data_IF_556234854643
#
_entry.id   IF_556234854643
#
_cell.length_a   1.000
_cell.length_b   1.000
_cell.length_c   1.000
_cell.angle_alpha   90.00
_cell.angle_beta   90.00
_cell.angle_gamma   90.00
#
_symmetry.space_group_name_H-M   'P 1'
#
loop_
_entity.id
_entity.type
_entity.pdbx_description
1 polymer ?
#
# COMPACT_ATOMS: atom_id res chain seq x y z
N UNK A 1 10.87 0.08 -31.45
CA UNK A 1 10.69 1.82 -30.66
C UNK A 1 9.35 2.23 -30.65
N UNK A 2 8.20 1.96 -30.97
CA UNK A 2 6.91 2.23 -30.44
C UNK A 2 6.60 2.00 -29.30
N UNK A 3 7.02 0.47 -29.02
CA UNK A 3 5.78 -0.07 -27.74
C UNK A 3 6.68 0.66 -26.32
N UNK A 4 7.88 1.15 -26.26
CA UNK A 4 8.81 2.33 -25.23
C UNK A 4 8.06 3.03 -24.58
N UNK A 5 7.47 4.08 -25.89
CA UNK A 5 6.26 5.37 -25.76
C UNK A 5 5.36 5.32 -24.78
N UNK A 6 4.55 4.16 -25.44
CA UNK A 6 3.21 4.09 -24.69
C UNK A 6 3.24 3.42 -23.42
N UNK A 7 4.07 2.60 -22.95
CA UNK A 7 4.26 2.25 -21.92
C UNK A 7 4.79 3.13 -20.64
N UNK A 8 5.83 4.15 -21.21
CA UNK A 8 5.95 5.55 -20.13
C UNK A 8 5.10 5.99 -19.98
N UNK A 9 4.29 6.57 -21.01
CA UNK A 9 2.65 7.15 -21.41
C UNK A 9 1.82 6.32 -20.27
N UNK A 10 1.66 5.19 -20.47
CA UNK A 10 0.88 4.56 -19.38
C UNK A 10 1.21 4.63 -17.99
N UNK A 11 2.55 4.44 -17.58
CA UNK A 11 2.67 5.03 -16.45
C UNK A 11 3.60 5.97 -15.61
N UNK A 12 3.40 7.18 -16.78
CA UNK A 12 3.07 8.69 -16.42
C UNK A 12 1.18 8.97 -15.98
N UNK A 13 0.50 8.74 -16.83
CA UNK A 13 -0.62 8.34 -16.81
C UNK A 13 -1.39 8.08 -15.45
N UNK A 14 -0.99 6.44 -15.11
CA UNK A 14 -1.37 5.93 -14.07
C UNK A 14 -0.98 6.46 -12.82
N UNK A 15 0.35 6.80 -12.76
CA UNK A 15 1.16 7.34 -11.23
C UNK A 15 0.54 9.23 -11.31
N UNK A 16 0.55 10.05 -12.14
CA UNK A 16 0.40 11.30 -12.17
C UNK A 16 -1.05 11.87 -12.48
N UNK A 17 -1.78 10.86 -12.42
CA UNK A 17 -3.26 11.80 -12.46
C UNK A 17 -4.17 10.30 -11.02
N UNK A 18 -4.03 9.43 -10.28
CA UNK A 18 -4.64 8.43 -9.58
C UNK A 18 -4.27 8.33 -8.63
N UNK A 19 -4.55 8.05 -7.48
CA UNK A 19 -4.26 7.24 -6.24
C UNK A 19 -3.44 5.88 -6.72
N UNK A 20 -2.29 6.04 -6.38
CA UNK A 20 -1.18 4.62 -6.83
C UNK A 20 -1.51 3.55 -5.71
N UNK A 21 -1.19 3.53 -4.48
CA UNK A 21 -1.14 2.89 -3.31
C UNK A 21 -2.54 3.38 -2.18
N UNK A 22 -2.99 2.57 -1.76
CA UNK A 22 -4.11 2.67 -0.74
C UNK A 22 -4.04 2.25 0.74
N UNK A 23 -2.32 1.59 0.94
CA UNK A 23 -1.93 1.13 1.77
C UNK A 23 -0.50 0.76 1.31
N UNK A 24 0.61 0.87 2.34
CA UNK A 24 2.34 0.74 1.66
C UNK A 24 2.24 -0.90 1.67
N UNK A 25 3.29 -1.34 1.19
CA UNK A 25 3.54 -3.04 1.07
C UNK A 25 4.79 -3.20 1.70
N UNK A 26 5.30 -2.62 2.23
CA UNK A 26 6.98 -2.49 2.90
C UNK A 26 6.43 -2.70 4.65
N UNK A 27 6.90 -3.75 5.22
CA UNK A 27 6.64 -4.39 6.22
C UNK A 27 7.98 -3.60 7.03
N UNK A 28 6.82 -2.73 7.93
CA UNK A 28 7.62 -1.61 8.89
C UNK A 28 8.15 -2.39 9.79
N UNK A 29 7.65 -3.57 10.50
CA UNK A 29 8.20 -4.21 11.00
C UNK A 29 9.82 -5.10 11.14
N UNK A 30 10.23 -5.02 9.89
CA UNK A 30 11.66 -4.63 9.63
C UNK A 30 11.86 -3.74 9.59
N UNK A 31 11.90 -2.46 9.37
CA UNK A 31 12.29 -1.29 9.38
C UNK A 31 13.27 -0.88 10.33
N UNK A 32 11.71 -1.51 11.90
CA UNK A 32 12.10 -0.89 13.01
C UNK A 32 13.68 -1.55 13.78
N UNK A 33 13.55 -3.23 12.81
CA UNK A 33 14.55 -3.72 13.48
C UNK A 33 15.89 -3.28 13.00
N UNK A 34 15.93 -3.25 11.65
CA UNK A 34 16.91 -2.61 10.98
C UNK A 34 17.61 -0.57 11.20
N UNK A 35 16.53 -0.03 11.77
CA UNK A 35 16.88 1.16 11.88
C UNK A 35 16.83 1.82 13.19
N UNK A 36 16.07 0.82 14.18
CA UNK A 36 16.39 1.12 15.85
C UNK A 36 15.74 2.45 16.09
N UNK A 37 14.72 3.17 15.57
CA UNK A 37 14.45 4.05 15.58
C UNK A 37 14.26 4.98 17.12
N UNK A 38 14.28 6.41 17.37
CA UNK A 38 14.68 6.58 18.38
C UNK A 38 14.04 8.27 18.56
N UNK A 39 14.03 8.84 19.72
CA UNK A 39 13.21 10.14 19.90
C UNK A 39 13.99 11.45 19.16
N UNK A 40 15.41 10.85 19.13
CA UNK A 40 16.48 11.91 18.62
C UNK A 40 16.42 11.50 16.59
N UNK A 41 15.93 11.10 16.35
CA UNK A 41 15.62 10.58 15.09
C UNK A 41 15.04 11.45 13.58
N UNK A 42 15.46 12.51 13.25
CA UNK A 42 14.52 12.86 12.14
C UNK A 42 14.60 11.86 11.11
N UNK A 43 13.29 11.16 10.45
CA UNK A 43 13.36 10.10 9.47
C UNK A 43 12.44 11.40 8.08
N UNK A 44 12.94 10.83 6.74
CA UNK A 44 12.31 10.99 5.43
C UNK A 44 11.93 9.69 5.13
N UNK A 45 10.60 9.57 4.56
CA UNK A 45 9.70 8.39 3.85
C UNK A 45 9.46 9.01 2.83
N UNK A 46 9.36 8.08 1.82
CA UNK A 46 8.37 7.75 0.42
C UNK A 46 6.87 7.73 1.49
N UNK A 47 5.72 8.93 1.03
CA UNK A 47 4.64 8.72 1.51
C UNK A 47 3.81 7.19 1.72
N UNK A 48 3.70 6.85 0.35
CA UNK A 48 2.90 5.56 -0.26
C UNK A 48 1.70 5.20 0.92
N UNK A 49 0.42 6.56 0.99
CA UNK A 49 -0.56 6.03 1.60
C UNK A 49 -0.31 6.47 2.83
N UNK A 50 0.88 6.54 3.55
CA UNK A 50 1.43 6.97 4.92
C UNK A 50 0.83 6.10 5.94
N UNK A 51 1.11 4.63 5.60
CA UNK A 51 1.27 3.68 6.57
C UNK A 51 2.01 3.33 7.65
N UNK A 52 3.20 3.37 6.84
CA UNK A 52 4.56 3.44 7.41
C UNK A 52 5.20 4.61 8.09
N UNK A 53 4.48 5.72 7.72
CA UNK A 53 4.86 7.20 8.14
C UNK A 53 4.34 7.19 9.43
N UNK A 54 2.92 6.71 9.87
CA UNK A 54 2.51 6.88 11.23
C UNK A 54 3.28 5.35 12.13
N UNK A 55 3.41 4.38 11.74
CA UNK A 55 4.46 2.95 12.03
C UNK A 55 5.33 3.72 12.75
N UNK A 56 5.94 4.66 11.94
CA UNK A 56 7.44 5.04 12.47
C UNK A 56 7.37 5.95 13.57
N UNK A 57 6.44 6.89 13.81
CA UNK A 57 6.13 7.63 14.58
C UNK A 57 5.60 7.35 16.06
N UNK A 58 4.75 5.56 15.93
CA UNK A 58 4.91 5.24 16.62
C UNK A 58 5.96 4.35 17.22
N UNK A 59 6.98 4.02 16.37
CA UNK A 59 8.13 3.65 16.94
C UNK A 59 9.19 4.29 17.61
N UNK A 60 8.21 5.47 18.04
CA UNK A 60 9.19 6.71 18.58
C UNK A 60 9.97 7.57 18.03
N UNK A 61 10.03 8.11 17.07
CA UNK A 61 10.73 8.76 15.62
C UNK A 61 10.46 10.11 16.11
N UNK A 62 11.65 10.76 16.44
CA UNK A 62 11.57 12.42 16.69
C UNK A 62 10.62 12.92 15.47
N UNK A 63 10.99 13.13 14.44
CA UNK A 63 10.08 13.60 13.66
C UNK A 63 10.20 12.82 12.45
N UNK A 64 9.12 12.16 11.62
CA UNK A 64 8.60 11.83 10.23
C UNK A 64 8.48 12.50 9.19
N UNK A 65 9.23 12.94 8.26
CA UNK A 65 9.01 13.95 6.53
C UNK A 65 8.68 12.86 5.81
N UNK A 66 7.34 12.97 5.47
CA UNK A 66 6.45 11.80 4.57
C UNK A 66 6.18 12.78 3.32
N UNK A 67 6.92 12.38 2.22
CA UNK A 67 7.74 13.35 1.51
C UNK A 67 7.06 12.84 -0.21
N UNK A 68 6.24 12.88 -0.36
CA UNK A 68 5.98 12.24 -2.24
C UNK A 68 5.13 13.16 -3.25
N UNK A 69 5.77 12.87 -4.77
CA UNK A 69 5.91 13.78 -6.00
C UNK A 69 4.11 13.94 -6.48
N UNK A 70 3.63 12.80 -5.96
CA UNK A 70 2.08 12.50 -6.13
C UNK A 70 0.97 13.04 -4.87
N UNK A 71 0.54 13.89 -4.89
CA UNK A 71 0.03 14.95 -3.48
C UNK A 71 -1.58 13.75 -3.09
N UNK A 72 -1.45 13.05 -3.87
CA UNK A 72 -3.06 12.13 -3.69
C UNK A 72 -2.71 11.10 -2.23
N UNK A 73 -1.16 10.81 -2.43
CA UNK A 73 -0.12 9.64 -1.54
C UNK A 73 -0.74 10.76 -0.03
N UNK A 74 0.21 11.64 -0.43
CA UNK A 74 0.13 12.98 0.63
C UNK A 74 -1.74 13.11 1.52
N UNK A 75 -2.27 13.17 0.35
CA UNK A 75 -3.78 12.97 0.85
C UNK A 75 -4.63 12.18 1.39
N UNK A 76 -4.23 11.32 1.17
CA UNK A 76 -4.53 9.70 2.19
C UNK A 76 -3.74 10.17 3.20
N UNK A 77 -2.65 10.33 3.16
CA UNK A 77 -1.57 10.63 5.03
C UNK A 77 -2.49 11.79 5.58
N UNK A 78 -3.08 12.79 5.03
CA UNK A 78 -3.21 13.87 5.94
C UNK A 78 -5.08 13.31 6.13
N UNK A 79 -5.88 12.70 5.63
CA UNK A 79 -6.73 11.97 5.79
C UNK A 79 -6.82 11.14 6.86
N UNK A 80 -6.02 10.61 6.98
CA UNK A 80 -5.90 9.85 8.36
C UNK A 80 -5.54 10.12 9.56
N UNK A 81 -4.13 11.19 9.26
CA UNK A 81 -4.05 12.74 10.16
C UNK A 81 -5.40 13.20 10.49
N UNK A 82 -6.44 13.86 10.02
CA UNK A 82 -7.79 14.68 10.22
C UNK A 82 -8.64 13.56 11.19
N UNK A 83 -8.55 12.26 10.55
CA UNK A 83 -9.36 10.91 11.23
C UNK A 83 -8.78 11.10 12.69
N UNK A 84 -7.30 10.60 12.73
CA UNK A 84 -6.78 10.22 13.86
C UNK A 84 -7.12 11.51 14.99
N UNK A 85 -6.93 12.93 14.93
CA UNK A 85 -7.74 14.44 15.57
C UNK A 85 -8.47 13.99 15.58
N UNK A 86 -9.65 14.07 14.64
CA UNK A 86 -11.07 14.26 14.66
C UNK A 86 -12.43 13.35 15.32
N UNK A 87 -12.13 11.87 15.25
CA UNK A 87 -12.71 10.49 15.07
C UNK A 87 -12.29 9.64 16.43
N UNK A 88 -13.58 9.21 16.98
CA UNK A 88 -13.70 8.05 17.70
C UNK A 88 -12.97 7.07 17.13
N UNK A 89 -12.16 6.05 17.77
CA UNK A 89 -11.89 4.89 17.10
C UNK A 89 -13.04 3.95 16.46
N UNK A 90 -13.72 4.12 16.57
CA UNK A 90 -14.71 2.61 15.82
C UNK A 90 -15.13 3.32 14.72
N UNK A 91 -15.78 4.83 14.67
CA UNK A 91 -15.38 5.26 13.08
C UNK A 91 -14.58 5.47 12.35
N UNK A 92 -13.18 5.53 12.97
CA UNK A 92 -11.47 5.83 12.12
C UNK A 92 -11.44 4.12 11.99
N UNK A 93 -11.61 3.18 12.31
CA UNK A 93 -11.44 1.80 12.13
C UNK A 93 -12.63 1.44 11.05
N UNK A 94 -14.01 2.01 11.35
CA UNK A 94 -14.77 1.62 10.18
C UNK A 94 -14.40 2.33 8.80
N UNK A 95 -13.67 3.51 8.87
CA UNK A 95 -13.22 4.44 7.77
C UNK A 95 -12.09 3.51 7.07
N UNK A 96 -10.89 3.54 7.87
CA UNK A 96 -9.86 2.68 7.45
C UNK A 96 -9.62 1.16 7.94
N UNK A 97 -10.08 0.87 8.78
CA UNK A 97 -10.05 -0.83 9.38
C UNK A 97 -11.19 -1.21 8.15
N UNK A 98 -12.01 -0.97 8.14
CA UNK A 98 -13.17 -1.54 7.19
C UNK A 98 -13.14 -1.55 5.35
N UNK A 99 -12.31 0.15 5.24
CA UNK A 99 -12.78 0.68 3.99
C UNK A 99 -13.98 0.83 3.79
N UNK A 100 -15.07 1.54 4.78
CA UNK A 100 -16.40 1.35 4.61
C UNK A 100 -17.19 2.61 5.52
N UNK A 101 -17.35 3.75 5.71
CA UNK A 101 -17.91 4.69 6.21
C UNK A 101 -19.01 5.21 5.24
N UNK A 102 -20.36 4.62 5.64
CA UNK A 102 -21.76 5.05 4.83
C UNK A 102 -22.09 6.61 5.41
N UNK A 103 -21.69 6.86 6.53
CA UNK A 103 -22.12 8.40 7.22
C UNK A 103 -20.82 9.29 6.53
N UNK A 104 -19.56 8.94 5.59
CA UNK A 104 -19.43 9.82 5.00
C UNK A 104 -19.35 11.31 4.46
N UNK A 105 -20.84 11.38 3.95
CA UNK A 105 -21.38 12.52 3.60
C UNK A 105 -21.39 13.40 4.94
N UNK A 106 -21.72 13.08 5.62
CA UNK A 106 -21.90 14.15 7.14
C UNK A 106 -20.52 14.10 7.95
N UNK A 107 -20.16 12.61 8.13
CA UNK A 107 -18.58 13.16 9.04
C UNK A 107 -17.59 13.54 8.40
N UNK A 108 -17.00 13.67 6.99
CA UNK A 108 -16.25 14.30 5.99
C UNK A 108 -16.34 15.82 6.15
N UNK A 109 -17.53 16.46 5.76
CA UNK A 109 -17.50 17.90 5.69
C UNK A 109 -17.46 18.53 7.45
N UNK A 110 -18.00 17.62 8.65
CA UNK A 110 -18.10 18.03 9.82
C UNK A 110 -16.98 17.89 10.63
N UNK A 111 -16.31 16.74 10.47
CA UNK A 111 -15.31 16.65 11.09
C UNK A 111 -13.88 16.66 10.55
N UNK A 112 -14.01 16.36 9.30
CA UNK A 112 -12.35 15.97 8.69
C UNK A 112 -11.88 17.17 7.89
N UNK A 113 -12.57 17.74 7.13
CA UNK A 113 -12.47 18.78 6.10
C UNK A 113 -11.41 20.28 6.15
N UNK A 114 -12.00 20.30 7.14
CA UNK A 114 -11.42 21.08 7.69
C UNK A 114 -9.51 21.44 7.96
N UNK A 115 -9.12 20.11 8.69
CA UNK A 115 -7.94 19.82 9.39
C UNK A 115 -7.01 19.72 7.98
N UNK A 116 -7.97 19.30 6.84
CA UNK A 116 -6.91 18.64 5.68
C UNK A 116 -6.04 20.27 4.46
N UNK A 117 -5.50 20.11 4.20
CA UNK A 117 -4.79 21.23 3.45
C UNK A 117 -5.57 21.02 1.94
N UNK A 118 -5.71 22.47 1.43
CA UNK A 118 -6.41 23.15 0.44
C UNK A 118 -6.57 21.70 -0.69
N UNK A 119 -5.39 21.17 -1.38
CA UNK A 119 -4.56 19.77 -2.33
C UNK A 119 -5.79 18.42 -1.75
N UNK A 120 -5.47 17.86 -0.64
CA UNK A 120 -6.49 17.33 0.06
C UNK A 120 -7.69 17.14 0.46
N UNK A 121 -8.14 18.80 0.51
CA UNK A 121 -9.59 19.06 0.34
C UNK A 121 -10.39 18.45 -0.94
N UNK A 122 -9.64 19.24 -2.11
CA UNK A 122 -10.09 18.63 -3.62
C UNK A 122 -10.05 17.46 -4.05
N UNK A 123 -9.20 16.92 -3.64
CA UNK A 123 -8.86 15.46 -3.96
C UNK A 123 -10.63 14.61 -2.54
N UNK A 124 -10.42 14.87 -1.71
CA UNK A 124 -11.17 14.10 -1.07
C UNK A 124 -12.87 14.59 -1.43
N UNK A 125 -13.27 15.60 -1.72
CA UNK A 125 -14.21 16.02 -2.28
C UNK A 125 -15.14 15.56 -3.36
N UNK A 126 -13.86 14.97 -4.10
CA UNK A 126 -14.19 14.67 -5.32
C UNK A 126 -13.97 12.89 -5.32
N UNK A 127 -13.64 12.20 -4.61
CA UNK A 127 -13.59 10.57 -4.20
C UNK A 127 -14.08 10.32 -3.16
N UNK A 128 -15.29 10.91 -2.32
CA UNK A 128 -15.92 10.88 -1.17
C UNK A 128 -16.26 9.29 -1.35
N UNK A 129 -16.51 8.83 -2.87
CA UNK A 129 -17.18 7.45 -3.00
C UNK A 129 -16.17 6.42 -2.67
N UNK A 130 -14.92 6.67 -2.62
CA UNK A 130 -14.03 5.41 -2.63
C UNK A 130 -14.68 4.87 -0.86
N UNK A 131 -14.83 5.74 0.16
CA UNK A 131 -15.31 5.28 1.57
C UNK A 131 -16.61 5.22 1.26
N UNK A 132 -17.95 5.12 1.01
CA UNK A 132 -19.28 4.47 0.79
C UNK A 132 -19.55 3.75 -0.53
N UNK A 133 -18.44 3.34 -0.89
CA UNK A 133 -18.22 2.47 -1.50
C UNK A 133 -19.87 1.99 -3.17
N UNK A 134 -19.64 1.04 -3.73
CA UNK A 134 -20.82 0.97 -5.27
C UNK A 134 -20.75 -0.32 -4.80
N UNK A 135 -22.27 -1.31 -5.22
CA UNK A 135 -22.24 -2.57 -4.98
C UNK A 135 -21.42 -3.12 -5.96
N UNK A 136 -20.41 -2.98 -6.40
CA UNK A 136 -19.16 -4.13 -7.54
C UNK A 136 -18.34 -3.57 -6.67
N UNK A 137 -17.63 -2.28 -5.94
CA UNK A 137 -16.61 -2.21 -5.39
C UNK A 137 -16.99 -1.58 -3.95
N UNK A 138 -17.11 -2.23 -2.89
CA UNK A 138 -18.02 -1.94 -1.87
C UNK A 138 -16.91 -1.24 -0.49
N UNK A 139 -15.65 -1.64 -0.78
CA UNK A 139 -14.52 -1.27 -0.13
C UNK A 139 -13.33 -0.10 -0.50
N UNK A 140 -12.59 0.96 -0.13
CA UNK A 140 -11.93 1.75 -0.33
C UNK A 140 -10.65 1.52 -0.63
N UNK A 141 -10.29 -0.16 -0.14
CA UNK A 141 -9.08 -0.83 -0.69
C UNK A 141 -9.12 -1.99 -1.98
N UNK A 142 -10.11 -1.68 -2.43
CA UNK A 142 -10.59 -1.51 -3.53
C UNK A 142 -10.90 -0.70 -5.13
N UNK A 143 -9.90 0.57 -4.53
CA UNK A 143 -9.93 1.55 -5.38
C UNK A 143 -8.15 2.58 -5.56
N UNK A 144 -8.39 3.27 -6.46
CA UNK A 144 -6.87 3.52 -6.83
C UNK A 144 -6.38 2.38 -7.93
N UNK A 145 -4.92 2.90 -8.15
CA UNK A 145 -4.85 1.30 -9.32
C UNK A 145 -4.55 0.26 -8.77
N UNK A 146 -3.85 0.09 -7.45
CA UNK A 146 -3.26 -0.82 -6.65
C UNK A 146 -4.72 -1.53 -6.20
N UNK A 147 -5.57 -0.67 -5.77
CA UNK A 147 -6.71 -1.53 -5.28
C UNK A 147 -7.92 -1.89 -6.14
N UNK A 148 -7.76 -1.45 -7.76
CA UNK A 148 -8.00 -2.01 -9.11
C UNK A 148 -7.76 -2.85 -9.37
N UNK A 149 -6.66 -3.12 -9.15
CA UNK A 149 -5.65 -4.64 -9.67
C UNK A 149 -6.19 -5.59 -8.67
N UNK A 150 -6.27 -5.78 -7.21
CA UNK A 150 -6.54 -6.34 -6.34
C UNK A 150 -8.19 -7.10 -6.70
N UNK A 151 -9.26 -5.91 -6.69
CA UNK A 151 -10.34 -6.22 -7.29
C UNK A 151 -10.61 -6.71 -8.83
N UNK A 152 -9.73 -6.88 -9.62
CA UNK A 152 -9.60 -7.81 -11.08
C UNK A 152 -9.44 -9.13 -10.53
N UNK A 153 -8.26 -9.20 -9.76
CA UNK A 153 -8.20 -10.45 -8.82
C UNK A 153 -8.74 -11.30 -8.11
N UNK A 154 -9.58 -10.39 -6.87
CA UNK A 154 -10.78 -10.87 -6.42
C UNK A 154 -12.11 -11.41 -7.58
N UNK A 155 -12.13 -10.78 -8.47
CA UNK A 155 -13.48 -11.11 -9.51
C UNK A 155 -12.54 -12.73 -10.06
N UNK A 156 -11.43 -12.68 -10.35
CA UNK A 156 -10.95 -14.07 -10.93
C UNK A 156 -10.76 -14.88 -9.69
N UNK A 157 -10.76 -14.90 -8.71
CA UNK A 157 -10.76 -15.84 -7.74
C UNK A 157 -12.48 -16.38 -7.62
N UNK A 158 -13.00 -15.12 -7.53
CA UNK A 158 -14.55 -15.88 -7.30
C UNK A 158 -15.20 -16.35 -8.49
N UNK A 159 -14.88 -16.04 -9.56
CA UNK A 159 -15.89 -16.47 -10.87
C UNK A 159 -15.17 -17.30 -11.45
N UNK A 160 -14.02 -17.51 -11.68
CA UNK A 160 -12.95 -18.20 -12.80
C UNK A 160 -12.43 -19.31 -11.97
N UNK A 161 -11.44 -18.64 -11.20
CA UNK A 161 -11.02 -20.00 -10.41
C UNK A 161 -11.77 -20.69 -9.83
N UNK A 162 -13.09 -19.59 -9.20
CA UNK A 162 -13.96 -20.72 -7.58
C UNK A 162 -13.37 -20.84 -7.01
N UNK A 163 -12.17 -20.55 -6.48
CA UNK A 163 -11.87 -20.80 -5.17
C UNK A 163 -11.80 -19.81 -3.70
N UNK A 164 -12.71 -19.02 -3.63
CA UNK A 164 -13.27 -18.45 -2.76
C UNK A 164 -13.00 -19.25 -1.29
N UNK A 165 -13.89 -19.63 -1.27
CA UNK A 165 -13.74 -20.68 0.05
C UNK A 165 -12.05 -21.66 0.91
N UNK A 166 -11.70 -21.65 -0.18
CA UNK A 166 -9.98 -22.23 -0.29
C UNK A 166 -9.06 -20.86 0.56
N UNK A 167 -9.50 -20.04 -0.30
CA UNK A 167 -8.66 -18.72 0.15
C UNK A 167 -9.07 -18.63 1.28
N UNK A 168 -9.82 -18.48 1.78
CA UNK A 168 -10.90 -18.23 3.24
C UNK A 168 -10.28 -19.01 3.87
N UNK A 169 -10.40 -19.99 3.84
CA UNK A 169 -9.42 -21.05 4.69
C UNK A 169 -7.99 -20.96 4.65
N UNK A 170 -7.38 -20.71 4.07
CA UNK A 170 -6.07 -20.22 4.01
C UNK A 170 -5.60 -19.32 4.85
N UNK A 171 -6.30 -17.82 4.95
CA UNK A 171 -6.68 -16.99 5.31
C UNK A 171 -6.73 -17.28 6.97
N UNK A 172 -7.46 -18.33 7.22
CA UNK A 172 -8.11 -18.43 9.13
C UNK A 172 -6.55 -19.38 9.41
N UNK A 173 -6.31 -20.10 8.78
CA UNK A 173 -5.34 -20.91 9.21
C UNK A 173 -3.79 -20.73 10.49
N UNK A 174 -4.32 -21.14 11.48
CA UNK A 174 -3.42 -20.75 12.42
C UNK A 174 -1.91 -21.12 12.47
N UNK A 175 -1.39 -21.88 11.89
CA UNK A 175 0.22 -22.19 11.69
C UNK A 175 0.00 -22.24 10.16
N UNK A 176 1.42 -22.53 9.82
CA UNK A 176 2.14 -22.57 8.33
C UNK A 176 1.82 -24.28 8.36
N UNK A 177 1.88 -25.16 8.76
CA UNK A 177 1.50 -26.76 8.60
C UNK A 177 0.08 -26.51 7.53
N UNK A 178 -0.99 -25.70 9.08
CA UNK A 178 -2.13 -26.13 8.19
C UNK A 178 -2.33 -25.47 6.82
N UNK A 179 -1.71 -24.09 6.86
CA UNK A 179 -2.03 -23.32 5.62
C UNK A 179 -1.00 -24.54 4.41
N UNK A 180 -0.56 -24.76 4.51
CA UNK A 180 0.12 -25.58 3.30
C UNK A 180 -0.90 -27.35 3.40
N UNK A 181 -1.33 -27.56 4.30
CA UNK A 181 -2.59 -28.28 3.95
C UNK A 181 -3.58 -27.84 3.42
N UNK A 182 -3.69 -26.97 3.57
CA UNK A 182 -5.24 -26.12 3.01
C UNK A 182 -4.60 -26.07 1.18
N UNK A 183 -3.36 -24.94 1.23
CA UNK A 183 -2.75 -25.57 -0.10
C UNK A 183 -2.96 -26.19 -1.25
N UNK A 184 -2.17 -27.71 -0.85
CA UNK A 184 -1.96 -28.48 -1.25
C UNK A 184 -2.99 -29.41 -1.34
N UNK A 185 -4.12 -29.58 -0.28
CA UNK A 185 -5.52 -30.21 -0.47
C UNK A 185 -6.27 -29.78 -1.73
N UNK A 186 -6.11 -28.19 -1.96
CA UNK A 186 -6.86 -27.70 -2.90
C UNK A 186 -6.40 -27.38 -4.12
N UNK A 187 -4.67 -27.62 -4.24
CA UNK A 187 -4.49 -27.14 -5.51
C UNK A 187 -4.30 -26.28 -5.66
N UNK A 188 -3.94 -25.42 -4.83
CA UNK A 188 -4.28 -23.65 -4.88
C UNK A 188 -3.34 -23.39 -6.01
N UNK A 189 -2.19 -23.59 -6.39
CA UNK A 189 -1.29 -22.85 -7.17
C UNK A 189 -1.50 -22.99 -8.51
N UNK A 190 -1.96 -24.56 -9.28
CA UNK A 190 -2.21 -24.91 -10.44
C UNK A 190 -4.08 -24.19 -10.53
N UNK A 191 -4.85 -23.94 -9.58
CA UNK A 191 -6.13 -23.44 -9.78
C UNK A 191 -5.85 -21.46 -9.68
N UNK A 192 -5.14 -20.93 -9.27
CA UNK A 192 -4.91 -19.83 -8.76
C UNK A 192 -3.87 -19.21 -10.20
N UNK A 193 -3.20 -19.88 -10.79
CA UNK A 193 -1.96 -19.95 -11.81
C UNK A 193 -2.55 -21.18 -13.12
N UNK A 194 -3.77 -19.91 -13.54
CA UNK A 194 -4.18 -20.52 -15.02
C UNK A 194 -3.51 -19.85 -16.23
N UNK A 195 -3.35 -20.39 -17.19
CA UNK A 195 -3.13 -19.27 -18.41
C UNK A 195 -3.49 -18.05 -18.52
N UNK A 196 -4.77 -17.61 -18.63
CA UNK A 196 -5.53 -16.38 -18.09
C UNK A 196 -4.49 -15.60 -17.39
N UNK A 197 -4.19 -16.14 -15.89
CA UNK A 197 -3.82 -15.22 -15.11
C UNK A 197 -2.21 -14.84 -15.17
N UNK A 198 -1.71 -15.97 -15.93
CA UNK A 198 0.00 -15.80 -15.90
C UNK A 198 -0.32 -14.95 -17.18
N UNK A 199 -1.39 -15.21 -17.93
CA UNK A 199 -1.28 -13.77 -19.61
C UNK A 199 -1.50 -12.49 -18.79
N UNK A 200 -2.35 -12.21 -18.02
CA UNK A 200 -2.46 -10.82 -16.95
C UNK A 200 -1.30 -10.73 -16.42
N UNK A 201 -0.58 -10.98 -15.74
CA UNK A 201 0.86 -10.88 -15.02
C UNK A 201 1.91 -10.73 -16.18
N UNK A 202 2.35 -10.94 -17.41
CA UNK A 202 2.69 -10.47 -18.06
C UNK A 202 2.39 -9.98 -18.74
N UNK A 203 1.67 -8.74 -18.39
CA UNK A 203 1.10 -7.32 -19.35
C UNK A 203 1.81 -6.04 -18.65
N UNK A 204 2.28 -5.38 -19.65
CA UNK A 204 2.82 -3.89 -18.75
C UNK A 204 1.55 -2.89 -18.21
N UNK A 205 0.51 -3.12 -18.94
CA UNK A 205 -0.38 -2.59 -18.45
C UNK A 205 -0.90 -3.19 -16.70
N UNK A 206 -0.64 -4.40 -16.36
CA UNK A 206 -0.69 -4.91 -15.03
C UNK A 206 -0.27 -4.58 -14.65
N UNK A 207 1.22 -4.69 -14.75
CA UNK A 207 2.31 -3.76 -13.99
C UNK A 207 2.43 -2.17 -13.52
N UNK A 208 2.04 -1.84 -14.56
CA UNK A 208 1.89 -0.03 -14.29
C UNK A 208 0.79 0.10 -12.75
N UNK A 209 -0.18 -0.87 -13.19
CA UNK A 209 -1.43 -0.91 -12.00
C UNK A 209 -0.81 -1.08 -11.08
N UNK A 210 0.28 -1.86 -10.41
CA UNK A 210 1.08 -2.19 -9.43
C UNK A 210 1.95 -1.22 -9.01
N UNK A 211 2.38 -0.64 -9.75
CA UNK A 211 3.59 0.31 -9.45
C UNK A 211 4.47 0.09 -10.06
N UNK A 212 4.88 -0.75 -10.67
CA UNK A 212 6.22 -1.77 -11.22
C UNK A 212 6.15 -0.78 -12.36
N UNK A 213 7.66 -0.15 -12.46
CA UNK A 213 8.32 0.42 -13.72
C UNK A 213 8.38 -0.60 -14.59
N UNK A 214 8.42 -0.86 -16.12
CA UNK A 214 8.94 -1.43 -17.08
C UNK A 214 10.19 -1.61 -16.83
N UNK A 215 11.35 -1.11 -16.87
CA UNK A 215 12.64 -1.08 -16.30
C UNK A 215 12.82 -2.53 -15.32
N UNK A 216 12.25 -2.22 -14.60
CA UNK A 216 12.15 -3.65 -12.94
C UNK A 216 11.54 -4.71 -13.40
N UNK A 217 10.50 -4.97 -14.62
CA UNK A 217 10.00 -5.73 -15.16
C UNK A 217 11.11 -6.30 -16.14
N UNK A 218 11.58 -5.69 -16.81
CA UNK A 218 12.41 -5.96 -18.06
C UNK A 218 13.85 -6.98 -17.25
N UNK A 219 14.63 -6.56 -16.32
CA UNK A 219 15.00 -7.16 -15.74
C UNK A 219 14.59 -8.71 -15.45
N UNK A 220 13.54 -8.90 -14.50
CA UNK A 220 13.01 -9.83 -14.26
C UNK A 220 12.72 -11.01 -15.36
N UNK A 221 12.12 -9.94 -16.76
CA UNK A 221 12.87 -11.09 -18.10
C UNK A 221 13.71 -11.48 -17.84
N UNK A 222 14.31 -10.70 -18.03
CA UNK A 222 15.88 -11.17 -17.99
C UNK A 222 16.45 -12.10 -17.47
N UNK A 223 16.34 -11.41 -16.30
CA UNK A 223 17.54 -12.46 -15.28
C UNK A 223 17.07 -13.69 -13.99
N UNK A 224 15.32 -13.80 -14.22
CA UNK A 224 14.56 -15.05 -13.80
C UNK A 224 13.83 -15.76 -14.29
N UNK A 225 14.23 -16.77 -14.53
CA UNK A 225 13.82 -18.17 -15.04
C UNK A 225 12.03 -18.18 -15.26
N UNK A 226 11.54 -17.64 -16.36
CA UNK A 226 10.33 -17.84 -16.67
C UNK A 226 9.71 -16.23 -16.65
N UNK A 227 10.60 -15.39 -16.35
CA UNK A 227 10.22 -14.20 -16.32
C UNK A 227 9.46 -13.07 -15.16
N UNK A 228 8.61 -12.73 -15.19
CA UNK A 228 7.42 -12.02 -14.29
C UNK A 228 6.56 -12.80 -13.90
N UNK A 229 6.06 -13.47 -14.60
CA UNK A 229 4.75 -14.40 -14.53
C UNK A 229 5.23 -15.53 -13.43
N UNK A 230 6.24 -16.05 -13.16
CA UNK A 230 7.18 -17.16 -12.84
C UNK A 230 7.21 -16.38 -11.60
N UNK A 231 8.60 -15.41 -11.11
CA UNK A 231 8.31 -14.71 -10.26
C UNK A 231 7.29 -14.74 -9.84
N UNK A 232 6.55 -13.99 -9.98
CA UNK A 232 5.01 -13.73 -8.90
C UNK A 232 4.38 -15.18 -8.74
N UNK A 233 4.44 -16.18 -9.48
CA UNK A 233 3.99 -16.98 -9.11
C UNK A 233 4.60 -17.93 -7.58
N UNK A 234 5.99 -17.90 -7.58
CA UNK A 234 7.11 -18.00 -6.48
C UNK A 234 7.09 -17.15 -5.55
N UNK A 235 6.59 -16.30 -5.52
CA UNK A 235 6.64 -15.50 -4.19
C UNK A 235 4.73 -15.46 -3.85
N UNK A 236 3.81 -15.59 -4.42
CA UNK A 236 2.81 -16.03 -4.04
C UNK A 236 2.56 -17.48 -3.10
N UNK A 237 3.66 -18.48 -3.69
CA UNK A 237 3.36 -19.86 -3.13
C UNK A 237 4.29 -19.47 -1.60
N UNK A 238 5.52 -18.69 -2.02
CA UNK A 238 6.09 -18.21 -0.54
C UNK A 238 4.98 -17.90 0.50
N UNK A 239 4.67 -16.78 -0.16
CA UNK A 239 3.60 -16.31 0.81
C UNK A 239 2.48 -16.86 1.78
N UNK A 240 1.56 -17.95 0.57
CA UNK A 240 0.37 -18.74 0.98
C UNK A 240 1.25 -20.01 1.33
N UNK A 241 2.13 -20.80 1.39
CA UNK A 241 2.77 -22.26 1.74
C UNK A 241 3.80 -21.89 3.38
N UNK A 242 4.48 -20.60 2.65
CA UNK A 242 5.38 -20.85 3.95
C UNK A 242 6.33 -19.59 4.85
N UNK A 243 4.92 -18.67 4.38
CA UNK A 243 5.68 -17.76 5.28
C UNK A 243 3.82 -17.52 6.29
N UNK A 244 3.68 -17.16 7.55
CA UNK A 244 2.62 -16.67 8.20
C UNK A 244 1.68 -16.03 7.59
N UNK A 245 0.71 -16.18 7.05
CA UNK A 245 -0.69 -15.43 6.33
C UNK A 245 -1.47 -14.82 7.25
N UNK A 246 -1.67 -15.57 8.49
CA UNK A 246 -2.88 -15.32 9.92
C UNK A 246 -2.63 -14.21 10.05
N UNK A 247 -1.39 -13.32 10.14
CA UNK A 247 -0.80 -11.67 10.34
C UNK A 247 -0.57 -11.22 9.46
N UNK A 248 -0.49 -11.17 8.18
CA UNK A 248 -0.35 -11.10 6.77
C UNK A 248 -1.09 -10.06 6.72
N UNK A 249 -1.54 -8.87 6.80
CA UNK A 249 -2.44 -7.63 6.69
C UNK A 249 -2.61 -6.96 5.41
N UNK A 250 -1.07 -7.21 4.58
CA UNK A 250 -0.97 -6.41 3.29
C UNK A 250 -1.56 -7.44 2.25
N UNK A 251 -1.57 -8.72 2.84
CA UNK A 251 -2.23 -10.06 2.03
C UNK A 251 -4.10 -9.87 1.95
N UNK A 252 -4.62 -10.05 3.17
CA UNK A 252 -5.81 -10.38 3.99
C UNK A 252 -6.31 -9.12 3.16
N UNK A 253 -5.80 -7.87 3.57
CA UNK A 253 -6.59 -6.05 3.21
C UNK A 253 -7.59 -6.64 1.17
N UNK A 254 -6.27 -6.83 0.76
CA UNK A 254 -6.45 -6.95 -0.69
C UNK A 254 -7.44 -8.76 -1.26
N UNK A 255 -6.83 -9.38 -0.37
CA UNK A 255 -8.01 -10.30 -0.56
C UNK A 255 -9.89 -10.10 -0.02
N UNK A 256 -9.74 -9.40 1.13
CA UNK A 256 -10.94 -9.38 1.74
C UNK A 256 -12.29 -7.82 1.85
N UNK A 257 -10.76 -7.26 0.96
CA UNK A 257 -11.22 -5.43 1.07
C UNK A 257 -11.03 -4.72 1.95
N UNK A 258 -10.64 -5.31 3.63
CA UNK A 258 -10.75 -4.77 4.87
C UNK A 258 -9.78 -5.49 5.72
N UNK A 259 -9.18 -5.18 6.97
CA UNK A 259 -8.75 -5.25 8.06
C UNK A 259 -9.57 -6.02 8.73
N UNK A 260 -8.97 -6.56 10.02
CA UNK A 260 -9.28 -7.38 11.24
C UNK A 260 -8.46 -6.44 11.84
N UNK A 261 -9.60 -6.61 13.55
CA UNK A 261 -8.57 -5.64 14.64
C UNK A 261 -7.27 -6.17 15.11
N UNK A 262 -7.16 -7.51 14.58
CA UNK A 262 -6.03 -8.45 15.01
C UNK A 262 -4.99 -8.56 14.04
N UNK A 263 -5.77 -8.35 12.82
CA UNK A 263 -4.53 -8.33 11.40
C UNK A 263 -4.68 -7.06 10.82
N UNK A 264 -4.16 -6.14 11.46
CA UNK A 264 -3.86 -4.41 10.93
C UNK A 264 -2.70 -3.81 10.84
N UNK A 265 -2.56 -2.78 9.98
CA UNK A 265 -1.68 -2.00 10.58
C UNK A 265 -1.33 -1.19 12.03
N UNK A 266 -0.06 -0.56 12.50
CA UNK A 266 0.05 -0.62 13.86
C UNK A 266 -0.46 0.48 13.89
N UNK A 267 -1.56 1.37 13.29
CA UNK A 267 -2.20 2.48 13.04
C UNK A 267 -3.63 2.26 13.47
N UNK A 268 -3.69 1.27 13.02
CA UNK A 268 -5.20 0.52 13.25
C UNK A 268 -5.33 0.17 14.68
N UNK A 269 -4.41 0.02 15.02
CA UNK A 269 -4.48 -0.73 16.72
C UNK A 269 -5.33 0.49 17.69
N UNK A 270 -6.32 0.12 18.21
CA UNK A 270 -6.59 0.80 19.53
C UNK A 270 -5.71 1.47 20.04
N UNK A 271 -5.15 1.14 20.35
CA UNK A 271 -3.98 1.61 22.13
C UNK A 271 -3.35 2.47 21.02
N UNK A 272 -2.21 2.34 19.60
CA UNK A 272 -2.04 3.13 19.16
C UNK A 272 -2.58 4.27 18.65
N UNK A 273 -3.62 4.08 18.49
CA UNK A 273 -4.80 5.29 17.77
C UNK A 273 -4.98 6.34 18.82
N UNK A 274 -4.91 5.88 20.13
CA UNK A 274 -5.06 6.69 21.10
C UNK A 274 -3.72 7.96 21.22
N UNK A 275 -2.81 6.62 21.22
CA UNK A 275 -1.36 7.48 21.03
C UNK A 275 -0.61 8.51 20.21
N UNK A 276 -1.58 8.00 19.15
CA UNK A 276 -0.90 8.94 17.89
C UNK A 276 -2.12 10.35 18.40
N UNK A 277 -3.14 10.07 18.66
CA UNK A 277 -4.57 11.08 18.93
C UNK A 277 -3.71 12.46 20.28
N UNK A 278 -2.74 11.36 21.01
CA UNK A 278 -2.61 12.25 22.13
C UNK A 278 -1.40 12.98 21.96
N UNK A 279 -1.40 12.87 20.42
CA UNK A 279 -0.04 14.52 19.96
C UNK A 279 1.18 13.72 19.32
N UNK A 280 1.08 11.89 19.12
CA UNK A 280 2.60 11.61 18.23
C UNK A 280 2.00 12.11 16.98
N UNK A 281 0.63 12.18 16.14
CA UNK A 281 0.26 12.81 15.23
C UNK A 281 1.18 13.91 14.34
N UNK A 282 1.43 14.46 15.97
CA UNK A 282 1.79 16.23 14.89
C UNK A 282 3.59 15.77 14.74
N UNK A 283 4.17 15.25 14.94
CA UNK A 283 5.44 14.47 14.65
C UNK A 283 5.30 14.05 13.10
N UNK A 284 4.37 14.36 12.13
CA UNK A 284 3.88 13.88 10.77
C UNK A 284 3.74 14.72 10.01
N UNK A 285 4.85 15.34 8.78
CA UNK A 285 4.96 16.06 8.26
C UNK A 285 4.30 15.67 6.75
N UNK A 286 3.85 15.96 5.78
CA UNK A 286 3.78 15.63 4.27
C UNK A 286 4.14 16.46 3.88
N UNK A 287 4.83 16.55 2.57
CA UNK A 287 5.53 17.28 1.55
C UNK A 287 5.51 16.94 0.03
N UNK A 288 4.80 18.10 -0.77
CA UNK A 288 4.50 16.91 -2.42
C UNK A 288 5.55 17.63 -2.93
N UNK A 289 6.73 16.85 -2.66
CA UNK A 289 8.01 17.51 -3.52
C UNK A 289 8.67 15.76 -3.78
N UNK A 290 9.71 15.87 -4.78
CA UNK A 290 10.74 14.86 -4.97
C UNK A 290 11.44 14.65 -3.98
N UNK A 291 12.11 13.80 -3.09
CA UNK A 291 12.81 13.81 -2.32
C UNK A 291 14.16 14.74 -2.12
N UNK A 292 14.83 14.53 -3.60
CA UNK A 292 15.92 15.63 -3.74
C UNK A 292 15.46 17.09 -3.32
N UNK A 293 14.47 17.28 -4.24
CA UNK A 293 13.65 18.64 -3.99
C UNK A 293 13.67 18.85 -2.29
N UNK A 294 12.98 18.27 -1.26
CA UNK A 294 12.78 18.54 -0.30
C UNK A 294 13.73 18.53 0.76
N UNK A 295 15.26 17.61 -0.15
CA UNK A 295 16.65 17.74 1.03
C UNK A 295 17.18 18.81 0.65
N UNK A 296 17.16 19.16 -0.62
CA UNK A 296 17.45 20.64 -1.20
C UNK A 296 17.32 21.68 -0.27
N UNK A 297 15.95 21.62 0.14
CA UNK A 297 15.37 23.14 1.12
C UNK A 297 15.11 22.46 2.46
N UNK A 298 15.59 21.60 2.78
CA UNK A 298 15.23 21.45 4.49
C UNK A 298 16.57 21.75 4.94
N UNK A 299 16.90 22.45 5.89
CA UNK A 299 17.82 22.67 6.81
C UNK A 299 18.30 22.00 7.99
N UNK A 300 17.41 21.12 8.20
CA UNK A 300 17.56 20.36 9.13
C UNK A 300 18.02 18.96 9.07
N UNK A 301 18.85 18.21 10.00
CA UNK A 301 19.50 17.02 10.00
C UNK A 301 18.35 16.31 9.85
N UNK A 302 18.51 15.04 8.84
CA UNK A 302 18.04 14.06 8.30
C UNK A 302 18.99 12.80 9.05
N UNK A 303 18.39 12.50 9.61
CA UNK A 303 19.10 10.95 10.65
C UNK A 303 18.85 9.56 10.18
N UNK A 304 17.62 9.37 9.18
CA UNK A 304 17.06 8.02 8.57
C UNK A 304 16.00 8.43 7.52
N UNK A 305 16.78 7.49 6.58
CA UNK A 305 15.88 7.60 5.03
C UNK A 305 15.03 5.52 5.42
N UNK A 306 13.99 5.86 4.43
CA UNK A 306 13.25 5.17 3.88
C UNK A 306 12.86 5.56 2.44
N UNK A 307 13.84 4.71 1.71
CA UNK A 307 13.70 5.40 0.10
C UNK A 307 12.80 3.98 -0.48
N UNK A 308 11.88 3.38 -0.05
CA UNK A 308 11.19 1.97 -0.50
C UNK A 308 11.99 1.51 -1.97
N UNK A 309 11.75 0.94 -2.93
CA UNK A 309 11.96 0.59 -4.48
C UNK A 309 12.69 1.81 -5.07
N UNK A 310 12.52 2.77 -4.61
CA UNK A 310 13.02 4.22 -5.58
C UNK A 310 14.61 3.58 -5.75
N UNK A 311 15.43 3.22 -5.16
CA UNK A 311 17.10 2.74 -5.59
C UNK A 311 16.70 1.82 -7.02
N UNK A 312 15.90 0.73 -7.33
CA UNK A 312 14.98 0.69 -8.63
C UNK A 312 15.38 0.70 -9.74
N UNK A 313 14.70 2.29 -9.44
CA UNK A 313 14.16 3.47 -10.78
C UNK A 313 15.43 4.14 -11.01
N UNK A 314 16.42 4.06 -9.75
CA UNK A 314 17.78 4.97 -10.17
C UNK A 314 18.86 4.07 -11.00
N UNK A 315 18.69 2.85 -10.16
CA UNK A 315 19.52 1.66 -11.26
C UNK A 315 19.53 1.72 -13.11
N UNK A 316 18.14 1.85 -13.15
CA UNK A 316 17.75 2.36 -14.72
C UNK A 316 18.19 3.69 -15.13
N UNK A 317 18.38 4.81 -14.20
CA UNK A 317 18.05 6.18 -14.72
C UNK A 317 19.27 6.57 -14.60
N UNK A 318 20.14 6.78 -13.51
CA UNK A 318 21.52 7.18 -12.98
C UNK A 318 22.03 6.38 -12.68
N UNK A 319 22.74 5.21 -13.14
CA UNK A 319 23.37 3.68 -13.00
C UNK A 319 24.52 4.74 -11.95
N UNK A 320 25.38 5.58 -12.54
CA UNK A 320 26.34 5.95 -12.21
C UNK A 320 26.36 6.71 -10.66
N UNK A 321 25.15 7.37 -10.24
CA UNK A 321 24.97 7.56 -8.86
C UNK A 321 25.37 6.58 -8.27
N UNK A 322 24.94 5.37 -8.19
CA UNK A 322 24.92 4.41 -7.38
C UNK A 322 25.97 3.35 -7.75
N UNK A 323 26.73 3.75 -8.20
CA UNK A 323 28.50 2.84 -8.34
C UNK A 323 29.83 4.06 -8.00
N UNK A 324 29.30 5.08 -7.99
CA UNK A 324 30.21 5.75 -7.25
C UNK A 324 30.22 5.85 -5.45
#
# INVERSE_FOLDING_TARGET
>A
MPLGRLSRAAFNLVHGRNLVYNQCWEDPRLDRQALQLSSSDNLVVITSAGCNALDYVLAGTGHVYAVDMNFRQNAVLELKKSGIRNLDYPTFFKLFGEGNLPEWKEVYPSKLRNDLPPDAQKFWDRYGKFFTGTRSRPSYYFRGTSGLFAWIVNGYINRIARIRGPIDELLEAKTVEEQQEVFQRHDLKKKLFRPLLRWLLGRDATMALLGVPRSQRQQLDRDYPGGIAQFIEDRVETVFAKLPLHDNYFWRVYLTGKYTPTCCPEYLKEHNFEELKAGAIDRVTTHTDSLLGFLEKHDGQISRYVLLDHMDWLYANYKEILTT
#
